data_IF_790086250854
#
_entry.id   IF_790086250854
#
_cell.length_a   1.000
_cell.length_b   1.000
_cell.length_c   1.000
_cell.angle_alpha   90.00
_cell.angle_beta   90.00
_cell.angle_gamma   90.00
#
_symmetry.space_group_name_H-M   'P 1'
#
loop_
_entity.id
_entity.type
_entity.pdbx_description
1 polymer ?
#
# COMPACT_ATOMS: atom_id res chain seq x y z
N UNK A 1 54.73 70.17 10.45
CA UNK A 1 55.44 70.26 9.36
C UNK A 1 55.47 69.00 9.44
N UNK A 2 55.30 68.00 8.10
CA UNK A 2 55.69 67.92 6.46
C UNK A 2 57.53 67.05 7.15
N UNK A 3 57.47 65.85 6.34
CA UNK A 3 57.79 65.28 5.35
C UNK A 3 57.58 63.70 5.46
N UNK A 4 57.15 63.21 3.96
CA UNK A 4 57.39 61.79 3.80
C UNK A 4 59.18 61.44 3.55
N UNK A 5 59.77 60.62 3.99
CA UNK A 5 60.49 59.35 2.98
C UNK A 5 60.81 58.06 3.65
N UNK A 6 60.49 57.18 3.41
CA UNK A 6 61.18 56.63 1.67
C UNK A 6 61.86 55.23 2.35
N UNK A 7 61.78 53.84 2.11
CA UNK A 7 62.36 52.33 1.41
C UNK A 7 63.29 52.31 2.12
N UNK A 8 63.55 50.37 1.95
CA UNK A 8 64.24 50.22 2.59
C UNK A 8 64.99 49.32 3.77
N UNK A 9 65.38 48.61 4.05
CA UNK A 9 65.75 47.20 3.13
C UNK A 9 65.67 45.93 4.19
N UNK A 10 65.44 44.41 3.67
CA UNK A 10 65.88 43.47 3.63
C UNK A 10 66.21 42.70 4.65
N UNK A 11 65.67 41.72 4.93
CA UNK A 11 66.91 40.03 5.53
C UNK A 11 66.19 38.69 5.02
N UNK A 12 66.50 38.49 3.88
CA UNK A 12 67.29 37.10 4.09
C UNK A 12 66.92 35.77 5.19
N UNK A 13 66.61 34.40 4.51
CA UNK A 13 66.79 33.39 3.70
C UNK A 13 66.51 32.41 2.84
N UNK A 14 67.02 32.11 2.32
CA UNK A 14 66.46 30.74 1.33
C UNK A 14 66.78 30.37 0.62
N UNK A 15 67.69 29.68 0.10
CA UNK A 15 68.47 28.74 -0.62
C UNK A 15 67.57 28.08 -1.41
N UNK A 16 67.33 27.61 -2.41
CA UNK A 16 67.74 26.80 -3.65
C UNK A 16 66.96 25.25 -3.69
N UNK A 17 66.19 25.44 -4.78
CA UNK A 17 66.59 24.30 -6.01
C UNK A 17 64.99 23.84 -6.87
N UNK A 18 64.81 24.34 -7.91
CA UNK A 18 63.21 24.19 -8.07
C UNK A 18 63.62 24.60 -9.99
N UNK A 19 64.23 23.54 -10.74
CA UNK A 19 63.86 23.45 -12.29
C UNK A 19 62.62 22.17 -12.45
N UNK A 20 62.05 21.73 -13.49
CA UNK A 20 61.46 22.80 -14.48
C UNK A 20 60.06 23.43 -14.82
N UNK A 21 60.27 24.09 -15.45
CA UNK A 21 59.21 24.54 -15.59
C UNK A 21 57.64 23.79 -16.22
N UNK A 22 56.43 23.83 -15.78
CA UNK A 22 54.83 23.19 -16.28
C UNK A 22 54.41 24.08 -16.82
N UNK A 23 54.58 24.51 -17.97
CA UNK A 23 53.41 25.50 -18.43
C UNK A 23 51.68 24.80 -18.48
N UNK A 24 51.28 25.16 -18.03
CA UNK A 24 49.93 24.59 -18.30
C UNK A 24 49.26 25.29 -19.78
N UNK A 25 49.82 25.15 -20.56
CA UNK A 25 48.68 24.84 -22.09
C UNK A 25 47.55 24.81 -22.07
N UNK A 26 46.45 25.29 -22.14
CA UNK A 26 44.82 25.34 -22.75
C UNK A 26 45.44 24.23 -23.66
N UNK A 27 44.68 23.58 -24.56
CA UNK A 27 44.65 22.42 -25.54
C UNK A 27 43.23 23.25 -26.79
N UNK A 28 43.41 24.01 -27.39
CA UNK A 28 42.59 24.63 -28.36
C UNK A 28 41.88 23.75 -29.33
N UNK A 29 41.07 23.95 -29.94
CA UNK A 29 40.38 23.20 -31.09
C UNK A 29 41.10 23.44 -32.04
N UNK A 30 41.97 24.55 -32.31
CA UNK A 30 42.72 25.19 -33.41
C UNK A 30 44.11 24.05 -33.70
N UNK A 31 44.46 23.11 -32.53
CA UNK A 31 45.38 22.55 -32.32
C UNK A 31 45.06 21.03 -32.65
N UNK A 32 43.55 20.61 -33.32
CA UNK A 32 43.05 19.45 -32.96
C UNK A 32 41.96 19.25 -34.74
N UNK A 33 42.15 20.29 -35.49
CA UNK A 33 41.63 19.79 -36.85
C UNK A 33 41.30 18.34 -37.19
N UNK A 34 41.82 17.58 -36.88
CA UNK A 34 41.90 16.23 -37.19
C UNK A 34 40.66 15.30 -36.59
N UNK A 35 40.19 16.16 -35.74
CA UNK A 35 39.02 15.47 -34.41
C UNK A 35 37.78 15.99 -35.24
N UNK A 36 36.70 15.18 -35.80
CA UNK A 36 35.43 16.21 -36.03
C UNK A 36 34.69 16.60 -34.12
N UNK A 37 33.77 17.76 -35.06
CA UNK A 37 33.17 18.11 -33.76
C UNK A 37 32.18 17.24 -32.50
N UNK A 38 31.70 16.25 -33.13
CA UNK A 38 31.15 15.35 -31.97
C UNK A 38 32.40 14.56 -31.40
N UNK A 39 33.45 14.65 -31.59
CA UNK A 39 34.90 13.93 -31.01
C UNK A 39 35.69 15.02 -30.23
N UNK A 40 35.61 16.32 -30.74
CA UNK A 40 36.14 17.46 -30.22
C UNK A 40 34.87 17.44 -28.79
N UNK A 41 34.01 17.90 -28.89
CA UNK A 41 32.66 18.04 -28.03
C UNK A 41 32.90 16.54 -26.60
N UNK A 42 33.24 15.29 -27.57
CA UNK A 42 33.26 14.28 -26.15
C UNK A 42 34.70 14.54 -25.56
N UNK A 43 35.91 15.12 -26.19
CA UNK A 43 36.93 14.99 -25.17
C UNK A 43 36.52 16.25 -24.31
N UNK A 44 35.96 17.51 -24.50
CA UNK A 44 35.71 18.79 -23.72
C UNK A 44 34.16 18.00 -22.57
N UNK A 45 33.55 16.73 -22.97
CA UNK A 45 32.56 16.41 -21.70
C UNK A 45 33.85 15.60 -20.91
N UNK A 46 34.87 14.54 -21.55
CA UNK A 46 35.81 13.65 -20.88
C UNK A 46 36.18 14.38 -19.97
N UNK A 47 36.72 15.54 -20.47
CA UNK A 47 38.00 16.59 -19.57
C UNK A 47 37.43 16.92 -18.14
N UNK A 48 35.46 17.32 -18.43
CA UNK A 48 35.18 17.42 -17.07
C UNK A 48 34.99 16.55 -16.27
N UNK A 49 35.46 15.42 -16.29
CA UNK A 49 35.21 14.15 -15.78
C UNK A 49 36.51 13.68 -15.05
N UNK A 50 37.81 13.59 -15.78
CA UNK A 50 39.06 13.37 -15.76
C UNK A 50 39.66 14.77 -15.34
N UNK A 51 39.42 15.97 -15.61
CA UNK A 51 40.43 17.13 -15.79
C UNK A 51 40.76 17.85 -17.09
N UNK A 52 41.38 18.90 -17.34
CA UNK A 52 41.80 19.42 -18.36
C UNK A 52 43.09 18.93 -18.53
N UNK A 53 43.44 18.72 -17.37
CA UNK A 53 45.21 18.71 -18.07
C UNK A 53 45.36 16.86 -18.11
N UNK A 54 45.02 16.10 -17.62
CA UNK A 54 44.28 15.03 -18.14
C UNK A 54 44.61 14.61 -19.83
N UNK A 55 43.15 15.52 -20.07
CA UNK A 55 43.09 15.12 -21.49
C UNK A 55 44.01 15.92 -22.14
N UNK A 56 44.89 17.61 -21.87
CA UNK A 56 45.76 17.91 -22.75
C UNK A 56 47.16 17.22 -22.52
N UNK A 57 46.90 16.13 -21.73
CA UNK A 57 48.54 15.23 -21.86
C UNK A 57 48.27 13.91 -22.75
N UNK A 58 46.91 13.47 -22.47
CA UNK A 58 46.59 12.47 -23.46
C UNK A 58 46.68 13.09 -25.23
N UNK A 59 45.94 14.49 -25.50
CA UNK A 59 46.39 15.19 -26.64
C UNK A 59 47.58 15.07 -27.05
N UNK A 60 48.90 15.13 -26.34
CA UNK A 60 50.03 15.12 -26.64
C UNK A 60 50.93 14.30 -26.69
N UNK A 61 50.83 12.88 -25.74
CA UNK A 61 51.04 12.00 -26.45
C UNK A 61 50.65 10.88 -27.61
N UNK A 62 49.43 10.67 -27.37
CA UNK A 62 48.69 9.84 -28.30
C UNK A 62 48.54 10.25 -29.64
N UNK A 63 48.49 9.14 -30.67
CA UNK A 63 48.88 9.67 -32.23
C UNK A 63 47.63 10.11 -32.62
N UNK A 64 47.27 10.54 -33.36
CA UNK A 64 45.78 11.48 -33.93
C UNK A 64 44.90 10.18 -34.10
N UNK A 65 45.14 9.24 -34.53
CA UNK A 65 44.54 7.34 -34.43
C UNK A 65 44.36 7.27 -33.37
N UNK A 66 45.13 6.99 -32.27
CA UNK A 66 44.84 6.59 -30.70
C UNK A 66 43.46 8.02 -30.11
N UNK A 67 43.70 9.15 -30.85
CA UNK A 67 42.76 10.47 -30.22
C UNK A 67 41.44 10.19 -30.30
N UNK A 68 41.34 9.98 -31.69
CA UNK A 68 40.23 9.34 -32.37
C UNK A 68 39.42 7.76 -31.47
N UNK A 69 40.24 7.10 -31.43
CA UNK A 69 39.88 6.07 -30.72
C UNK A 69 39.39 6.06 -28.87
N UNK A 70 40.00 7.31 -28.74
CA UNK A 70 39.45 7.77 -26.84
C UNK A 70 38.09 8.10 -27.00
N UNK A 71 38.13 9.22 -27.85
CA UNK A 71 37.22 10.13 -27.96
C UNK A 71 35.44 9.28 -28.58
N UNK A 72 35.75 8.17 -29.59
CA UNK A 72 35.09 7.26 -29.64
C UNK A 72 34.53 6.17 -28.56
N UNK A 73 35.59 5.79 -28.06
CA UNK A 73 35.53 4.76 -26.86
C UNK A 73 34.46 5.56 -25.78
N UNK A 74 34.65 7.02 -25.72
CA UNK A 74 33.67 7.92 -24.88
C UNK A 74 32.58 8.31 -25.16
N UNK A 75 32.04 8.27 -26.34
CA UNK A 75 31.16 8.60 -26.86
C UNK A 75 30.12 7.25 -26.58
N UNK A 76 30.86 6.21 -27.33
CA UNK A 76 30.25 4.62 -27.00
C UNK A 76 29.90 4.91 -25.62
N UNK A 77 30.68 4.64 -24.47
CA UNK A 77 30.04 4.87 -23.43
C UNK A 77 29.23 5.76 -22.62
N UNK A 78 29.12 6.77 -23.25
CA UNK A 78 27.97 8.33 -22.85
C UNK A 78 26.38 7.33 -23.67
N UNK A 79 26.53 6.83 -24.82
CA UNK A 79 25.51 6.49 -25.19
C UNK A 79 25.08 4.96 -24.73
N UNK A 80 26.03 4.24 -23.87
CA UNK A 80 25.89 3.00 -23.19
C UNK A 80 24.93 3.28 -22.00
N UNK A 81 25.45 4.52 -21.24
CA UNK A 81 25.17 5.38 -20.04
C UNK A 81 23.59 5.35 -19.70
N UNK A 82 23.43 6.19 -21.44
CA UNK A 82 22.11 6.85 -21.72
C UNK A 82 21.32 5.52 -22.00
N UNK A 83 21.54 4.66 -22.76
CA UNK A 83 20.96 3.27 -22.38
C UNK A 83 20.57 2.59 -21.90
N UNK A 84 21.31 2.59 -20.80
CA UNK A 84 21.71 1.99 -19.68
C UNK A 84 20.17 2.67 -18.54
N UNK A 85 20.32 3.93 -18.68
CA UNK A 85 19.22 5.11 -18.24
C UNK A 85 18.04 4.59 -18.59
N UNK A 86 18.14 4.43 -20.01
CA UNK A 86 16.88 4.41 -20.82
C UNK A 86 16.43 2.92 -20.70
N UNK A 87 17.16 1.60 -20.34
CA UNK A 87 16.60 0.05 -19.71
C UNK A 87 16.66 0.38 -18.19
N UNK A 88 15.44 0.78 -17.82
CA UNK A 88 14.43 0.55 -16.63
C UNK A 88 15.21 -0.68 -15.68
N UNK A 89 16.50 0.06 -14.76
CA UNK A 89 17.08 -1.20 -13.55
C UNK A 89 15.77 -1.01 -12.81
N UNK A 90 15.46 -2.60 -12.37
CA UNK A 90 14.23 -2.15 -11.86
C UNK A 90 14.61 -1.60 -10.06
N UNK A 91 14.20 -0.46 -10.59
CA UNK A 91 13.96 0.52 -9.01
C UNK A 91 13.15 0.21 -8.57
N UNK A 92 12.16 0.22 -7.86
CA UNK A 92 10.98 0.25 -7.53
C UNK A 92 10.02 1.16 -7.56
N UNK A 93 9.40 1.05 -8.53
CA UNK A 93 8.06 1.55 -8.66
C UNK A 93 7.15 1.62 -7.60
N UNK A 94 6.46 2.12 -7.04
CA UNK A 94 5.36 1.91 -5.76
C UNK A 94 4.57 1.49 -7.32
N UNK A 95 4.54 0.08 -7.13
CA UNK A 95 3.30 -0.43 -8.22
C UNK A 95 2.02 0.02 -6.78
N UNK A 96 1.20 1.04 -7.32
CA UNK A 96 0.29 1.34 -6.75
C UNK A 96 -0.66 -0.16 -6.49
N UNK A 97 -0.16 -0.69 -5.16
CA UNK A 97 -0.50 -1.85 -4.79
C UNK A 97 -1.95 -2.27 -4.53
N UNK A 98 -2.61 -2.09 -5.62
CA UNK A 98 -4.02 -2.40 -5.83
C UNK A 98 -4.10 -3.85 -4.68
N UNK A 99 -4.51 -3.98 -3.21
CA UNK A 99 -4.63 -5.07 -2.95
C UNK A 99 -6.23 -6.12 -3.82
N UNK A 100 -5.68 -6.77 -4.14
CA UNK A 100 -6.85 -7.69 -4.70
C UNK A 100 -7.44 -8.61 -3.51
N UNK A 101 -8.10 -7.79 -2.66
CA UNK A 101 -8.94 -8.49 -1.36
C UNK A 101 -10.27 -9.49 -1.51
N UNK A 102 -10.36 -10.68 -1.43
CA UNK A 102 -11.39 -11.60 -1.94
C UNK A 102 -12.18 -10.85 -1.37
N UNK A 103 -13.56 -11.07 -1.94
CA UNK A 103 -15.35 -10.59 -1.88
C UNK A 103 -15.71 -11.67 -2.32
N UNK A 104 -16.40 -12.46 -1.03
CA UNK A 104 -17.51 -13.43 -1.08
C UNK A 104 -18.62 -13.87 -2.07
N UNK A 105 -18.98 -14.55 -2.28
CA UNK A 105 -19.98 -14.25 -3.45
C UNK A 105 -21.42 -14.39 -2.68
N UNK A 106 -22.25 -13.28 -3.01
CA UNK A 106 -23.62 -13.02 -2.47
C UNK A 106 -24.66 -13.38 -3.51
N UNK A 107 -25.91 -14.27 -3.39
CA UNK A 107 -26.84 -15.00 -3.56
C UNK A 107 -27.71 -14.62 -3.42
N UNK A 108 -28.38 -14.38 -2.19
CA UNK A 108 -29.70 -13.35 -1.71
C UNK A 108 -30.40 -14.26 -1.01
N UNK A 109 -29.86 -15.48 -0.33
CA UNK A 109 -30.28 -16.54 0.36
C UNK A 109 -31.02 -16.20 1.41
N UNK A 110 -31.62 -16.68 2.04
CA UNK A 110 -32.28 -16.65 3.18
C UNK A 110 -30.86 -16.95 4.54
N UNK A 111 -30.66 -16.05 5.41
CA UNK A 111 -29.60 -16.56 6.25
C UNK A 111 -28.33 -16.19 5.96
N UNK A 112 -27.79 -15.49 4.62
CA UNK A 112 -26.97 -14.47 4.02
C UNK A 112 -27.40 -13.57 4.78
N UNK A 113 -26.12 -12.35 5.08
CA UNK A 113 -26.25 -11.43 5.65
C UNK A 113 -25.84 -10.09 4.91
N UNK A 114 -26.77 -9.40 4.48
CA UNK A 114 -26.27 -8.74 2.88
C UNK A 114 -25.94 -7.40 3.41
N UNK A 115 -26.04 -7.00 5.00
CA UNK A 115 -25.31 -5.66 5.34
C UNK A 115 -23.50 -6.52 5.68
N UNK A 116 -22.96 -7.73 6.53
CA UNK A 116 -21.83 -7.80 6.44
C UNK A 116 -20.99 -7.98 5.12
N UNK A 117 -21.75 -8.34 3.62
CA UNK A 117 -21.15 -9.01 2.47
C UNK A 117 -20.85 -7.10 2.18
N UNK A 118 -21.31 -6.42 2.43
CA UNK A 118 -21.74 -4.74 1.63
C UNK A 118 -20.44 -4.47 2.60
N UNK A 119 -20.08 -4.42 3.76
CA UNK A 119 -18.82 -4.13 4.33
C UNK A 119 -17.26 -5.09 3.68
N UNK A 120 -17.91 -6.29 3.41
CA UNK A 120 -16.52 -7.05 2.83
C UNK A 120 -16.40 -6.21 1.52
N UNK A 121 -17.23 -6.05 0.74
CA UNK A 121 -17.57 -5.21 -0.35
C UNK A 121 -16.66 -3.79 -0.97
N UNK A 122 -17.31 -2.96 0.32
CA UNK A 122 -16.85 -1.43 0.58
C UNK A 122 -15.08 -1.69 1.09
N UNK A 123 -14.99 -2.51 1.61
CA UNK A 123 -13.34 -2.75 1.82
C UNK A 123 -12.66 -3.01 0.75
N UNK A 124 -13.10 -4.00 0.47
CA UNK A 124 -12.34 -4.28 -1.24
C UNK A 124 -12.18 -3.17 -2.23
N UNK A 125 -13.29 -2.44 -2.36
CA UNK A 125 -13.15 -1.54 -3.19
C UNK A 125 -12.31 -0.46 -3.38
N UNK A 126 -12.27 0.06 -1.72
CA UNK A 126 -11.47 0.85 -1.07
C UNK A 126 -10.07 0.03 -1.10
N UNK A 127 -9.27 -0.88 -0.88
CA UNK A 127 -8.67 -1.85 -0.45
C UNK A 127 -7.80 -1.78 -2.51
N UNK A 128 -9.20 -1.84 -3.71
CA UNK A 128 -8.51 -1.70 -5.06
C UNK A 128 -8.34 -0.48 -5.70
N UNK A 129 -8.88 0.65 -4.44
CA UNK A 129 -8.78 1.76 -4.94
C UNK A 129 -9.60 2.72 -6.35
N UNK A 130 -10.85 1.92 -6.25
CA UNK A 130 -11.30 1.85 -7.40
C UNK A 130 -12.42 3.03 -7.03
N UNK A 131 -12.62 4.45 -8.03
CA UNK A 131 -12.79 5.37 -7.89
C UNK A 131 -14.14 5.80 -8.34
N UNK A 132 -14.19 5.35 -9.88
CA UNK A 132 -15.32 5.52 -10.77
C UNK A 132 -16.87 4.91 -10.24
N UNK A 133 -17.91 5.40 -10.08
CA UNK A 133 -19.29 4.80 -9.39
C UNK A 133 -19.26 3.81 -10.11
N UNK A 134 -19.39 3.37 -11.77
CA UNK A 134 -19.71 2.61 -12.68
C UNK A 134 -19.15 1.37 -12.18
N UNK A 135 -17.47 1.62 -12.38
CA UNK A 135 -16.71 0.20 -11.89
C UNK A 135 -16.58 -0.20 -10.83
N UNK A 136 -17.32 0.75 -9.70
CA UNK A 136 -18.01 0.39 -8.01
C UNK A 136 -19.35 -0.51 -8.34
N UNK A 137 -20.20 -0.08 -9.47
CA UNK A 137 -21.38 -0.76 -9.90
C UNK A 137 -20.94 -2.17 -10.61
N UNK A 138 -20.03 -1.69 -11.32
CA UNK A 138 -19.63 -3.38 -12.46
C UNK A 138 -19.11 -4.40 -11.37
N UNK A 139 -17.90 -4.11 -10.37
CA UNK A 139 -17.41 -4.74 -9.77
C UNK A 139 -18.51 -5.37 -8.83
N UNK A 140 -18.86 -4.29 -8.00
CA UNK A 140 -20.10 -5.06 -7.07
C UNK A 140 -21.11 -6.39 -8.06
N UNK A 141 -21.60 -5.75 -8.87
CA UNK A 141 -22.07 -7.33 -9.38
C UNK A 141 -20.90 -7.97 -10.24
N UNK A 142 -20.24 -8.44 -10.12
CA UNK A 142 -19.34 -9.31 -10.26
C UNK A 142 -18.77 -10.33 -9.18
N UNK A 143 -19.47 -9.94 -8.11
CA UNK A 143 -19.73 -10.76 -6.59
C UNK A 143 -20.98 -10.79 -6.50
N UNK A 144 -21.70 -10.85 -7.32
CA UNK A 144 -23.58 -11.46 -7.17
C UNK A 144 -23.95 -12.77 -7.80
N UNK A 145 -23.72 -13.33 -7.55
CA UNK A 145 -24.47 -14.92 -8.05
C UNK A 145 -25.87 -14.84 -7.50
N UNK A 146 -26.29 -16.34 -8.24
CA UNK A 146 -27.96 -16.49 -8.77
C UNK A 146 -28.90 -15.53 -8.77
N UNK A 147 -29.78 -15.38 -7.99
CA UNK A 147 -31.00 -14.56 -7.80
C UNK A 147 -30.33 -12.84 -7.63
N UNK A 148 -29.50 -12.96 -7.12
CA UNK A 148 -28.78 -11.57 -6.66
C UNK A 148 -28.45 -11.33 -7.89
N UNK A 149 -27.56 -11.69 -9.01
CA UNK A 149 -27.01 -11.61 -10.00
C UNK A 149 -28.31 -11.42 -11.01
N UNK A 150 -29.24 -12.09 -11.47
CA UNK A 150 -30.18 -11.82 -12.09
C UNK A 150 -31.30 -10.56 -11.56
N UNK A 151 -31.17 -10.40 -10.47
CA UNK A 151 -31.73 -9.08 -10.64
C UNK A 151 -30.85 -7.67 -10.63
N UNK A 152 -29.86 -7.69 -10.52
CA UNK A 152 -28.93 -6.59 -10.57
C UNK A 152 -28.95 -6.50 -12.16
N UNK A 153 -28.78 -7.52 -12.93
CA UNK A 153 -28.81 -7.01 -14.57
C UNK A 153 -30.43 -6.56 -15.31
N UNK A 154 -31.40 -7.19 -14.20
CA UNK A 154 -32.63 -6.43 -14.47
C UNK A 154 -32.54 -5.04 -14.47
N UNK A 155 -32.02 -4.70 -12.88
CA UNK A 155 -32.38 -2.99 -12.61
C UNK A 155 -31.16 -2.18 -13.28
N UNK A 156 -30.11 -2.74 -13.72
CA UNK A 156 -28.84 -1.83 -14.62
C UNK A 156 -29.83 -1.47 -15.94
N UNK A 157 -30.34 -2.28 -16.48
CA UNK A 157 -30.78 -2.13 -17.70
C UNK A 157 -32.56 -0.91 -17.71
N UNK A 158 -32.87 -0.51 -16.39
CA UNK A 158 -33.53 0.18 -16.12
C UNK A 158 -33.07 1.56 -15.79
N UNK A 159 -32.19 1.63 -14.85
CA UNK A 159 -31.45 2.66 -14.74
C UNK A 159 -30.34 3.14 -14.49
N UNK A 160 -29.63 4.55 -15.12
CA UNK A 160 -28.06 4.33 -14.82
C UNK A 160 -27.54 4.71 -13.11
N UNK A 161 -27.68 4.15 -12.45
CA UNK A 161 -27.06 3.89 -10.89
C UNK A 161 -25.92 4.23 -10.71
N UNK A 162 -25.79 5.09 -9.53
CA UNK A 162 -24.47 5.65 -8.47
C UNK A 162 -24.10 4.19 -8.12
N UNK A 163 -23.46 4.42 -7.39
CA UNK A 163 -22.63 3.40 -6.25
C UNK A 163 -23.92 3.25 -5.05
N UNK A 164 -24.06 4.57 -4.85
CA UNK A 164 -24.90 4.65 -3.24
C UNK A 164 -26.28 4.05 -3.46
N UNK A 165 -27.42 4.54 -4.64
CA UNK A 165 -28.55 3.98 -5.39
C UNK A 165 -28.30 3.01 -5.61
N UNK A 166 -27.79 1.94 -6.03
CA UNK A 166 -27.27 0.63 -6.24
C UNK A 166 -27.24 -0.43 -4.99
N UNK A 167 -26.60 0.22 -3.44
CA UNK A 167 -26.53 -0.07 -2.59
C UNK A 167 -28.22 0.07 -1.78
N UNK A 168 -28.63 1.06 -2.04
CA UNK A 168 -29.72 1.28 -1.57
C UNK A 168 -31.28 -0.03 -2.42
N UNK A 169 -30.47 -0.03 -3.31
CA UNK A 169 -31.74 -0.70 -4.19
C UNK A 169 -31.71 -2.36 -3.91
N UNK A 170 -30.48 -3.11 -3.53
CA UNK A 170 -29.73 -4.06 -3.09
C UNK A 170 -30.62 -4.14 -1.59
N UNK A 171 -30.18 -3.48 -0.85
CA UNK A 171 -31.02 -3.31 0.30
C UNK A 171 -32.19 -3.64 0.18
N UNK A 172 -33.20 -3.08 -0.39
CA UNK A 172 -34.64 -3.44 -0.50
C UNK A 172 -34.89 -4.38 -1.12
N UNK A 173 -33.90 -5.09 -2.28
CA UNK A 173 -34.91 -6.01 -3.14
C UNK A 173 -34.04 -7.27 -1.98
N UNK A 174 -33.26 -7.49 -1.21
CA UNK A 174 -32.79 -8.35 -0.60
C UNK A 174 -32.45 -8.34 1.38
N UNK A 175 -32.73 -7.06 1.59
CA UNK A 175 -32.67 -7.12 3.16
C UNK A 175 -34.50 -7.41 3.38
N UNK A 176 -34.68 -8.68 3.96
CA UNK A 176 -35.92 -8.67 4.82
C UNK A 176 -36.18 -7.55 5.27
N UNK A 177 -37.52 -7.13 4.88
CA UNK A 177 -37.94 -6.19 5.79
C UNK A 177 -38.30 -6.29 7.15
N UNK A 178 -37.21 -6.05 7.91
CA UNK A 178 -37.05 -6.51 9.57
C UNK A 178 -36.02 -7.66 10.19
N UNK A 179 -35.49 -8.10 8.76
CA UNK A 179 -34.13 -8.74 9.12
C UNK A 179 -32.88 -8.52 10.74
N UNK A 180 -33.15 -7.29 11.23
CA UNK A 180 -32.23 -7.06 12.50
C UNK A 180 -33.58 -6.94 13.50
N UNK A 181 -34.62 -6.21 13.30
CA UNK A 181 -35.63 -6.12 14.08
C UNK A 181 -35.77 -8.07 14.74
N UNK A 182 -35.68 -8.80 14.19
CA UNK A 182 -36.24 -10.45 14.03
C UNK A 182 -34.53 -10.59 14.95
N UNK A 183 -33.64 -10.88 14.11
CA UNK A 183 -32.33 -11.08 14.51
C UNK A 183 -32.07 -10.79 16.37
N UNK A 184 -32.81 -9.45 16.02
CA UNK A 184 -32.26 -8.69 17.50
C UNK A 184 -33.07 -9.64 18.41
N UNK A 185 -34.75 -10.09 18.12
CA UNK A 185 -35.57 -10.52 19.20
C UNK A 185 -35.08 -12.26 19.35
N UNK A 186 -34.88 -12.94 18.21
CA UNK A 186 -34.04 -14.13 18.67
C UNK A 186 -32.92 -13.82 19.49
N UNK A 187 -32.35 -13.20 19.35
CA UNK A 187 -31.11 -12.84 20.12
C UNK A 187 -31.54 -12.76 21.90
N UNK A 188 -32.35 -12.08 21.76
CA UNK A 188 -32.59 -12.07 22.92
C UNK A 188 -33.81 -12.67 23.66
N UNK A 189 -34.28 -13.91 23.09
CA UNK A 189 -35.27 -15.45 23.23
C UNK A 189 -33.82 -16.07 23.23
N UNK A 190 -32.73 -15.72 23.03
CA UNK A 190 -31.67 -16.93 22.94
C UNK A 190 -31.59 -18.00 24.00
N UNK A 191 -31.74 -18.99 23.83
CA UNK A 191 -31.82 -20.23 24.77
C UNK A 191 -30.74 -21.01 24.16
N UNK A 192 -29.63 -21.51 25.26
CA UNK A 192 -28.80 -23.14 25.07
C UNK A 192 -29.42 -24.50 24.48
N UNK A 193 -30.92 -24.50 25.18
CA UNK A 193 -31.16 -26.27 24.88
C UNK A 193 -30.33 -26.81 25.22
N UNK A 194 -30.82 -27.59 23.74
CA UNK A 194 -30.04 -28.98 23.85
C UNK A 194 -28.39 -28.68 22.87
N UNK A 195 -28.64 -27.69 23.03
CA UNK A 195 -26.74 -27.16 22.31
C UNK A 195 -25.46 -27.12 23.24
N UNK A 196 -24.84 -27.63 22.84
CA UNK A 196 -23.00 -27.02 23.51
C UNK A 196 -23.22 -25.88 23.69
N UNK A 197 -22.19 -25.57 24.25
CA UNK A 197 -21.37 -24.43 24.74
C UNK A 197 -21.17 -23.44 23.51
N UNK A 198 -20.26 -24.14 22.56
CA UNK A 198 -19.86 -23.83 21.72
C UNK A 198 -20.62 -23.10 20.25
N UNK A 199 -21.58 -23.94 20.05
CA UNK A 199 -22.64 -24.10 19.25
C UNK A 199 -23.62 -22.96 19.37
N UNK A 200 -24.05 -22.74 20.82
CA UNK A 200 -24.70 -21.90 21.77
C UNK A 200 -23.71 -20.24 21.30
N UNK A 201 -22.73 -20.02 21.67
CA UNK A 201 -21.71 -19.38 21.25
C UNK A 201 -21.64 -18.63 20.09
N UNK A 202 -21.52 -19.63 18.88
CA UNK A 202 -21.45 -19.28 17.83
C UNK A 202 -22.63 -18.84 17.57
N UNK A 203 -23.93 -18.96 18.15
CA UNK A 203 -25.39 -18.52 17.52
C UNK A 203 -25.76 -17.10 18.24
N UNK A 204 -24.95 -16.95 19.33
CA UNK A 204 -25.11 -15.32 19.73
C UNK A 204 -24.19 -14.59 19.48
N UNK A 205 -23.23 -15.12 18.73
CA UNK A 205 -22.19 -13.80 17.73
C UNK A 205 -23.34 -13.79 16.50
N UNK A 206 -23.75 -14.77 15.49
CA UNK A 206 -23.96 -14.60 14.66
C UNK A 206 -25.53 -13.69 14.64
N UNK A 207 -26.11 -13.50 15.96
CA UNK A 207 -27.37 -12.90 15.38
C UNK A 207 -27.05 -11.41 16.31
N UNK A 208 -25.93 -11.44 17.29
CA UNK A 208 -25.41 -9.77 17.36
C UNK A 208 -24.70 -9.23 15.64
N UNK A 209 -24.07 -10.00 15.38
CA UNK A 209 -23.55 -9.74 14.11
C UNK A 209 -24.39 -9.07 13.23
N UNK A 210 -25.38 -9.10 13.03
CA UNK A 210 -26.67 -9.08 12.24
C UNK A 210 -27.11 -7.79 12.65
N UNK A 211 -27.07 -7.45 13.65
CA UNK A 211 -27.92 -6.15 14.04
C UNK A 211 -26.77 -4.68 13.96
N UNK A 212 -26.41 -4.77 12.77
CA UNK A 212 -25.77 -3.48 12.39
C UNK A 212 -26.06 -1.88 12.50
N UNK A 213 -27.26 -1.44 12.29
CA UNK A 213 -27.92 0.06 11.75
C UNK A 213 -27.58 0.54 13.38
N UNK A 214 -28.28 -0.38 14.40
CA UNK A 214 -28.03 -0.32 15.94
C UNK A 214 -28.08 -0.93 17.19
N UNK A 215 -26.32 -1.47 17.40
CA UNK A 215 -25.85 -2.40 18.11
C UNK A 215 -26.42 -2.17 19.00
N UNK A 216 -26.79 -3.60 19.62
CA UNK A 216 -27.05 -3.51 21.44
C UNK A 216 -25.70 -3.38 22.13
N UNK A 217 -26.31 -2.61 23.32
CA UNK A 217 -25.45 -2.57 24.19
C UNK A 217 -24.56 -3.73 24.84
N UNK A 218 -23.02 -3.69 25.40
CA UNK A 218 -22.67 -4.62 26.03
C UNK A 218 -22.99 -5.65 27.09
N UNK A 219 -24.02 -4.67 28.33
CA UNK A 219 -24.75 -5.24 29.65
C UNK A 219 -25.74 -6.01 28.79
N UNK A 220 -26.72 -5.64 27.70
CA UNK A 220 -27.89 -6.02 26.84
C UNK A 220 -26.97 -7.49 26.68
N UNK A 221 -26.26 -7.86 25.52
CA UNK A 221 -25.79 -8.70 25.28
C UNK A 221 -25.14 -9.78 26.55
N UNK A 222 -24.40 -9.07 27.56
CA UNK A 222 -23.82 -10.10 28.04
C UNK A 222 -25.18 -10.33 29.23
N UNK A 223 -25.97 -9.96 30.04
CA UNK A 223 -27.31 -10.78 30.70
C UNK A 223 -27.67 -11.16 29.37
N UNK A 224 -28.36 -10.96 28.18
CA UNK A 224 -29.46 -12.08 27.36
C UNK A 224 -28.43 -13.52 27.28
N UNK A 225 -27.04 -13.35 26.86
CA UNK A 225 -25.97 -14.90 26.97
C UNK A 225 -26.38 -15.59 28.29
N UNK A 226 -26.15 -14.80 29.41
CA UNK A 226 -26.04 -15.35 30.34
C UNK A 226 -27.24 -15.99 31.01
N UNK A 227 -28.72 -15.43 30.88
CA UNK A 227 -29.56 -15.29 31.26
C UNK A 227 -29.92 -17.04 30.39
N UNK A 228 -29.94 -17.33 28.78
CA UNK A 228 -30.03 -18.10 27.64
C UNK A 228 -29.09 -19.20 28.41
N UNK A 229 -28.36 -19.14 28.79
CA UNK A 229 -27.20 -20.70 29.07
C UNK A 229 -28.06 -21.72 30.03
N UNK A 230 -27.65 -22.79 29.69
CA UNK A 230 -27.99 -24.06 30.80
C UNK A 230 -27.98 -23.86 32.21
N UNK A 231 -28.78 -23.84 32.67
CA UNK A 231 -28.81 -24.53 35.06
C UNK A 231 -27.32 -25.04 34.87
N UNK A 232 -26.30 -24.93 35.63
CA UNK A 232 -25.63 -25.78 35.80
C UNK A 232 -23.92 -25.03 36.00
N UNK A 233 -22.26 -25.50 35.68
CA UNK A 233 -21.79 -24.60 36.52
C UNK A 233 -21.31 -23.95 35.79
N UNK A 234 -21.28 -23.67 34.31
CA UNK A 234 -20.54 -23.07 33.44
C UNK A 234 -21.66 -21.68 33.64
N UNK A 235 -23.16 -21.49 33.74
CA UNK A 235 -24.00 -20.75 34.20
C UNK A 235 -24.02 -20.10 35.54
N UNK A 236 -23.45 -20.61 36.30
CA UNK A 236 -23.30 -20.05 37.92
C UNK A 236 -21.75 -19.60 38.15
N UNK A 237 -20.83 -20.14 37.19
CA UNK A 237 -19.40 -19.45 37.10
C UNK A 237 -19.22 -18.27 36.16
N UNK A 238 -20.15 -18.18 35.22
CA UNK A 238 -19.98 -16.68 34.68
C UNK A 238 -21.49 -15.78 35.36
N UNK A 239 -21.94 -15.73 36.66
CA UNK A 239 -23.32 -15.32 37.48
C UNK A 239 -21.55 -14.53 38.19
N UNK A 240 -20.90 -15.45 38.54
CA UNK A 240 -20.17 -14.73 39.75
C UNK A 240 -18.58 -13.64 39.23
N UNK A 241 -18.30 -14.12 37.84
CA UNK A 241 -17.38 -13.09 37.68
C UNK A 241 -17.62 -11.99 36.64
N UNK A 242 -19.39 -12.13 36.34
CA UNK A 242 -19.42 -10.61 35.78
C UNK A 242 -19.20 -10.13 34.82
N UNK A 243 -18.90 -10.92 33.64
CA UNK A 243 -17.91 -10.32 31.91
C UNK A 243 -18.55 -9.06 32.12
N UNK A 244 -17.67 -8.17 31.36
CA UNK A 244 -18.42 -7.00 30.84
C UNK A 244 -18.29 -7.03 29.35
N UNK A 245 -18.23 -7.95 28.43
CA UNK A 245 -18.51 -7.91 26.93
C UNK A 245 -18.80 -9.73 27.03
N UNK A 246 -19.83 -9.33 25.54
CA UNK A 246 -20.16 -10.69 25.41
C UNK A 246 -18.91 -11.57 24.77
N UNK A 247 -17.88 -11.41 24.33
CA UNK A 247 -16.48 -12.30 24.01
C UNK A 247 -16.32 -12.49 25.16
N UNK A 248 -16.01 -11.51 26.42
CA UNK A 248 -15.26 -12.30 27.57
C UNK A 248 -15.93 -13.42 28.20
N UNK A 249 -17.65 -12.94 28.17
CA UNK A 249 -18.67 -14.04 28.68
C UNK A 249 -18.53 -15.34 27.65
N UNK A 250 -18.64 -15.06 26.63
CA UNK A 250 -18.27 -16.64 25.62
C UNK A 250 -16.78 -17.56 25.99
N UNK A 251 -16.05 -16.34 26.01
CA UNK A 251 -14.52 -16.93 26.48
C UNK A 251 -14.50 -18.17 27.73
N UNK A 252 -15.02 -17.28 29.08
CA UNK A 252 -15.60 -18.09 29.92
C UNK A 252 -16.22 -19.46 30.29
N UNK A 253 -17.29 -18.92 29.54
CA UNK A 253 -18.03 -20.29 29.11
C UNK A 253 -17.23 -21.36 28.45
N UNK A 254 -16.70 -20.85 27.52
CA UNK A 254 -15.60 -22.26 27.07
C UNK A 254 -14.66 -22.60 28.25
N UNK A 255 -14.05 -21.96 28.72
CA UNK A 255 -13.36 -22.44 29.55
C UNK A 255 -13.52 -23.23 30.62
N UNK A 256 -14.46 -22.57 31.33
CA UNK A 256 -15.32 -23.84 32.17
C UNK A 256 -16.09 -25.13 31.60
N UNK A 257 -16.89 -24.96 30.25
CA UNK A 257 -16.85 -26.09 29.67
C UNK A 257 -15.71 -27.44 29.48
N UNK A 258 -14.52 -26.81 29.22
CA UNK A 258 -13.56 -27.54 28.85
C UNK A 258 -13.09 -27.73 30.17
N UNK A 259 -12.59 -27.42 31.30
CA UNK A 259 -13.05 -27.50 32.95
C UNK A 259 -13.52 -28.63 33.49
N UNK A 260 -14.93 -28.62 33.14
CA UNK A 260 -15.57 -29.71 33.36
C UNK A 260 -15.44 -30.98 32.75
N UNK A 261 -15.33 -31.02 31.85
CA UNK A 261 -15.22 -32.34 30.72
C UNK A 261 -13.72 -32.85 31.45
N UNK A 262 -12.55 -32.30 31.60
CA UNK A 262 -11.43 -32.72 32.20
C UNK A 262 -11.48 -32.98 33.64
N UNK A 263 -12.61 -33.02 34.65
CA UNK A 263 -12.64 -33.32 35.76
C UNK A 263 -13.45 -34.33 35.75
#
# INVERSE_FOLDING_TARGET
MTYEQGRENLSMDGLSVGSPNTAVTHVVRADCLHLSDPEWEALQRLSTGIGEAAVATMLRTLSPTEQHGVAQRFILSEQREVAAANTVSPGVTPRNAHLKLHVSNYEGKEGETLLRWLVELDTAIMARRIVDPLSKVAFAMTCLVGRARSWAYGRRLADPTTYESFKKALKLAFEPPKNEFQSRAEFLDLQQDTQDVHAYAQRARYLVSNVVTKPMDETTKVVTFMKGLRDGPVKTYLFREYPSTLEAAITLAMQEEFSLRQA
#
